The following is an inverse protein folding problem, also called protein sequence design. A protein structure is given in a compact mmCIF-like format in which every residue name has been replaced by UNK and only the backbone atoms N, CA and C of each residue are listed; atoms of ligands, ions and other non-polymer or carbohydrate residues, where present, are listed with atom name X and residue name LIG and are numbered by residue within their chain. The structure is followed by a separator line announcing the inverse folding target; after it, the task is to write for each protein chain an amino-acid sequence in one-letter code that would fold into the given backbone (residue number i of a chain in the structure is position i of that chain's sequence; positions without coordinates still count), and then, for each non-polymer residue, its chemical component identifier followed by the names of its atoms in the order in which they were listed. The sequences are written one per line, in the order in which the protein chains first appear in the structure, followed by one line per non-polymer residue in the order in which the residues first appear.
data_IF_414685113880
#
_entry.id   IF_414685113880
#
_cell.length_a   1.000
_cell.length_b   1.000
_cell.length_c   1.000
_cell.angle_alpha   90.00
_cell.angle_beta   90.00
_cell.angle_gamma   90.00
#
_symmetry.space_group_name_H-M   'P 1'
#
loop_
_entity.id
_entity.type
_entity.pdbx_description
1 polymer ?
#
# COMPACT_ATOMS: atom_id res chain seq x y z
N UNK A 1 -50.42 0.97 -18.27
CA UNK A 1 -49.17 0.70 -16.96
C UNK A 1 -50.24 1.38 -15.66
N UNK A 2 -50.58 0.78 -14.33
CA UNK A 2 -50.44 1.80 -13.31
C UNK A 2 -49.64 2.53 -12.47
N UNK A 3 -49.60 3.59 -12.17
CA UNK A 3 -48.74 4.13 -11.45
C UNK A 3 -47.60 3.67 -10.93
N UNK A 4 -48.20 2.79 -9.63
CA UNK A 4 -47.13 1.91 -8.60
C UNK A 4 -45.96 1.45 -9.46
N UNK A 5 -46.58 0.35 -10.85
CA UNK A 5 -46.09 -0.23 -11.54
C UNK A 5 -44.67 0.44 -12.73
N UNK A 6 -45.39 1.58 -12.97
CA UNK A 6 -44.13 2.41 -13.88
C UNK A 6 -42.82 2.75 -12.49
N UNK A 7 -43.42 3.16 -11.47
CA UNK A 7 -42.12 3.54 -11.10
C UNK A 7 -41.57 2.31 -10.34
N UNK A 8 -42.32 1.50 -10.37
CA UNK A 8 -41.03 0.44 -9.78
C UNK A 8 -40.12 -0.23 -10.68
N UNK A 9 -41.03 -0.35 -12.12
CA UNK A 9 -40.12 -0.82 -13.73
C UNK A 9 -39.17 0.48 -13.86
N UNK A 10 -39.23 1.63 -13.49
CA UNK A 10 -37.92 2.82 -13.62
C UNK A 10 -37.20 2.59 -12.47
N UNK A 11 -37.53 2.43 -11.56
CA UNK A 11 -36.08 2.22 -10.05
C UNK A 11 -35.59 0.96 -10.57
N UNK A 12 -36.22 -0.08 -10.49
CA UNK A 12 -35.36 -1.30 -11.30
C UNK A 12 -34.47 -1.48 -12.11
N UNK A 13 -34.65 -0.80 -12.82
CA UNK A 13 -33.56 -0.43 -14.05
C UNK A 13 -32.42 0.19 -13.73
N UNK A 14 -32.44 1.28 -12.70
CA UNK A 14 -31.42 1.87 -12.23
C UNK A 14 -30.71 0.84 -10.96
N UNK A 15 -31.31 0.05 -10.37
CA UNK A 15 -30.60 -0.59 -9.73
C UNK A 15 -29.26 -1.60 -10.21
N UNK A 16 -30.28 -2.12 -11.95
CA UNK A 16 -29.51 -2.78 -12.62
C UNK A 16 -28.46 -2.34 -13.40
N UNK A 17 -29.02 -1.08 -13.51
CA UNK A 17 -27.71 -0.21 -14.38
C UNK A 17 -26.51 -0.23 -13.32
N UNK A 18 -26.67 0.07 -12.00
CA UNK A 18 -25.58 0.16 -11.03
C UNK A 18 -24.54 -1.16 -11.01
N UNK A 19 -25.51 -1.82 -10.70
CA UNK A 19 -24.83 -3.42 -10.61
C UNK A 19 -24.08 -3.71 -11.87
N UNK A 20 -24.40 -3.37 -12.91
CA UNK A 20 -23.97 -3.62 -14.50
C UNK A 20 -22.43 -2.37 -14.57
N UNK A 21 -22.64 -1.10 -13.69
CA UNK A 21 -21.75 -0.35 -13.82
C UNK A 21 -20.56 -0.85 -12.78
N UNK A 22 -21.15 -1.42 -11.87
CA UNK A 22 -20.05 -1.84 -10.78
C UNK A 22 -19.26 -3.09 -11.60
N UNK A 23 -20.00 -4.01 -12.34
CA UNK A 23 -19.13 -4.84 -12.86
C UNK A 23 -18.39 -4.40 -13.78
N UNK A 24 -18.49 -3.36 -14.96
CA UNK A 24 -17.91 -2.89 -15.80
C UNK A 24 -16.50 -2.40 -15.38
N UNK A 25 -16.49 -1.50 -14.25
CA UNK A 25 -15.24 -1.03 -13.51
C UNK A 25 -14.60 -2.08 -12.63
N UNK A 26 -15.57 -3.42 -12.33
CA UNK A 26 -14.44 -4.07 -11.60
C UNK A 26 -13.86 -4.84 -12.96
N UNK A 27 -13.99 -5.16 -13.96
CA UNK A 27 -13.27 -5.27 -15.45
C UNK A 27 -12.19 -4.60 -15.72
N UNK A 28 -12.63 -2.48 -15.72
CA UNK A 28 -11.17 -1.90 -15.47
C UNK A 28 -10.22 -2.12 -14.40
N UNK A 29 -10.46 -1.79 -13.34
CA UNK A 29 -9.81 -2.29 -12.15
C UNK A 29 -8.54 -3.60 -12.26
N UNK A 30 -9.47 -5.20 -12.91
CA UNK A 30 -8.98 -5.84 -12.83
C UNK A 30 -7.58 -5.82 -14.57
N UNK A 31 -7.82 -5.00 -15.14
CA UNK A 31 -6.91 -4.82 -16.06
C UNK A 31 -5.85 -3.71 -15.74
N UNK A 32 -6.27 -3.01 -14.30
CA UNK A 32 -4.70 -2.30 -13.78
C UNK A 32 -4.23 -3.38 -12.32
N UNK A 33 -2.84 -3.19 -12.48
CA UNK A 33 -1.99 -3.76 -11.93
C UNK A 33 -2.02 -3.35 -10.27
N UNK A 34 -1.80 -4.63 -9.29
CA UNK A 34 -1.32 -4.49 -7.62
C UNK A 34 -1.11 -3.08 -7.07
N UNK A 35 -0.01 -2.51 -7.82
CA UNK A 35 0.58 -1.52 -7.45
C UNK A 35 -0.28 -0.39 -7.77
N UNK A 36 -1.02 -0.59 -8.21
CA UNK A 36 -2.22 0.97 -8.48
C UNK A 36 -3.10 1.20 -7.26
N UNK A 37 -3.06 0.02 -6.05
CA UNK A 37 -4.05 -0.38 -4.62
C UNK A 37 -2.63 -0.34 -3.85
N UNK A 38 -3.59 0.09 -2.16
CA UNK A 38 -2.97 -0.50 -1.24
C UNK A 38 -4.24 -1.76 -0.35
N UNK A 39 -3.58 -2.11 0.43
CA UNK A 39 -4.51 -3.26 1.20
C UNK A 39 -4.85 -4.58 0.74
N UNK A 40 -4.71 -4.63 -0.69
CA UNK A 40 -4.87 -6.06 -1.28
C UNK A 40 -4.20 -6.97 -0.51
N UNK A 41 -3.28 -6.47 0.07
CA UNK A 41 -2.12 -8.03 1.06
C UNK A 41 -2.06 -7.13 2.19
N UNK A 42 -2.50 -7.00 3.36
CA UNK A 42 -2.27 -5.95 4.54
C UNK A 42 -0.90 -7.06 5.16
N UNK A 43 -0.86 -8.30 5.28
CA UNK A 43 0.52 -8.97 6.01
C UNK A 43 1.70 -8.21 4.87
N UNK A 44 1.52 -8.25 3.45
CA UNK A 44 2.92 -7.95 2.47
C UNK A 44 3.19 -6.47 2.85
N UNK A 45 2.13 -5.92 2.77
CA UNK A 45 1.86 -4.39 2.73
C UNK A 45 2.57 -3.98 4.33
N UNK A 46 2.46 -4.91 5.48
CA UNK A 46 3.01 -4.46 6.69
C UNK A 46 4.49 -4.86 6.72
N UNK A 47 4.58 -5.90 6.05
CA UNK A 47 6.07 -6.49 6.29
C UNK A 47 7.17 -5.81 5.47
N UNK A 48 6.54 -5.00 3.82
CA UNK A 48 7.29 -4.08 3.00
C UNK A 48 7.80 -3.08 4.21
N UNK A 49 6.20 -2.36 4.82
CA UNK A 49 6.61 -0.22 5.43
C UNK A 49 7.44 -1.23 6.84
N UNK A 50 7.94 -2.57 7.24
CA UNK A 50 8.34 -2.48 8.46
C UNK A 50 9.91 -2.82 7.82
N UNK A 51 10.23 -3.67 6.59
CA UNK A 51 11.81 -3.68 5.73
C UNK A 51 12.35 -2.39 5.75
N UNK A 52 11.44 -1.67 4.95
CA UNK A 52 12.01 0.39 4.90
C UNK A 52 12.56 0.69 5.84
N UNK A 53 11.20 0.36 6.81
CA UNK A 53 11.58 1.19 8.71
C UNK A 53 13.56 0.61 9.08
N UNK A 54 13.22 -0.69 8.79
CA UNK A 54 14.67 -1.33 9.38
C UNK A 54 16.13 -0.80 8.38
N UNK A 55 15.21 -0.57 7.29
CA UNK A 55 16.85 -0.38 6.47
C UNK A 55 17.16 1.28 6.60
N UNK A 56 15.87 2.51 6.65
CA UNK A 56 16.15 3.31 6.91
C UNK A 56 16.71 3.68 8.58
N UNK A 57 16.42 3.08 9.39
CA UNK A 57 16.92 2.55 10.84
C UNK A 57 18.69 2.44 10.60
N UNK A 58 19.08 1.51 10.04
CA UNK A 58 20.02 1.20 9.67
C UNK A 58 21.36 2.02 8.81
N UNK A 59 20.62 2.52 7.97
CA UNK A 59 21.36 4.10 7.31
C UNK A 59 21.58 4.49 8.17
N UNK A 60 20.41 5.30 9.19
CA UNK A 60 20.68 6.45 9.92
C UNK A 60 22.45 6.04 11.10
N UNK A 61 21.61 4.85 11.97
CA UNK A 61 22.89 4.13 12.75
C UNK A 61 24.25 4.03 12.02
N UNK A 62 24.19 3.86 10.65
CA UNK A 62 25.52 4.09 10.08
C UNK A 62 26.07 5.20 9.67
N UNK A 63 25.36 6.30 9.20
CA UNK A 63 25.41 7.51 9.32
C UNK A 63 25.86 8.24 10.40
N UNK A 64 25.14 7.55 11.54
CA UNK A 64 25.57 8.41 12.51
C UNK A 64 27.07 7.63 13.65
N UNK A 65 27.17 6.24 13.22
CA UNK A 65 28.44 5.96 13.34
C UNK A 65 29.70 6.45 12.76
N UNK A 66 29.84 6.32 11.37
CA UNK A 66 30.39 7.27 10.27
C UNK A 66 30.86 8.68 11.06
N UNK A 67 30.12 9.84 11.19
CA UNK A 67 29.69 10.62 11.88
C UNK A 67 30.71 10.95 13.13
N UNK A 68 30.11 9.78 13.84
CA UNK A 68 31.32 9.68 14.96
C UNK A 68 32.80 9.41 14.99
N UNK A 69 32.74 7.92 14.20
CA UNK A 69 34.56 8.31 13.76
C UNK A 69 35.01 8.87 13.52
N UNK A 70 34.75 9.69 12.60
CA UNK A 70 35.10 10.71 11.94
C UNK A 70 35.94 11.76 12.85
N UNK A 71 34.59 12.32 13.60
CA UNK A 71 34.87 12.92 14.78
C UNK A 71 36.27 12.68 15.84
N UNK A 72 36.22 11.23 16.18
CA UNK A 72 37.18 11.02 16.60
C UNK A 72 38.51 10.74 16.12
N UNK A 73 38.50 10.44 14.79
CA UNK A 73 39.53 10.28 13.75
C UNK A 73 40.20 11.80 13.77
N UNK A 74 39.04 12.52 13.57
CA UNK A 74 39.63 13.88 13.64
C UNK A 74 40.44 14.37 15.04
N UNK A 75 40.15 13.97 16.13
CA UNK A 75 40.27 14.59 17.75
C UNK A 75 41.69 13.71 17.71
N UNK A 76 41.39 12.46 17.50
CA UNK A 76 42.61 11.38 17.31
C UNK A 76 44.35 11.54 16.55
N UNK A 77 44.16 12.21 15.36
CA UNK A 77 45.28 13.06 14.46
C UNK A 77 45.41 14.85 15.07
N UNK A 78 44.95 15.01 15.94
CA UNK A 78 45.24 16.15 16.76
C UNK A 78 46.21 15.94 18.34
N UNK A 79 45.87 14.78 19.06
CA UNK A 79 46.41 14.24 20.02
C UNK A 79 47.85 12.74 19.60
N UNK A 80 47.72 12.88 18.66
CA UNK A 80 48.95 11.89 18.11
C UNK A 80 50.01 12.67 18.20
N UNK A 81 50.35 13.80 19.48
CA UNK A 81 51.78 14.26 19.65
C UNK A 81 51.96 14.26 20.96
N UNK A 82 51.05 13.32 21.75
CA UNK A 82 51.78 12.78 23.11
C UNK A 82 51.49 11.51 23.82
N UNK A 83 51.94 10.89 23.39
CA UNK A 83 51.55 9.48 24.77
C UNK A 83 50.91 7.93 24.13
N UNK A 84 51.12 6.76 24.25
CA UNK A 84 51.18 5.77 24.42
C UNK A 84 50.11 5.56 25.52
N UNK A 85 49.08 5.01 25.35
CA UNK A 85 48.91 3.38 27.01
C UNK A 85 47.34 3.16 26.50
N UNK A 86 47.33 1.92 26.02
CA UNK A 86 46.16 0.84 26.93
C UNK A 86 45.23 0.26 26.24
N UNK A 87 44.80 -1.25 26.60
CA UNK A 87 44.11 -2.00 25.37
C UNK A 87 42.43 -1.95 25.71
N UNK A 88 41.92 -3.02 25.06
CA UNK A 88 41.10 -3.33 25.64
C UNK A 88 39.34 -3.05 25.62
N UNK A 89 38.41 -3.04 24.80
CA UNK A 89 37.09 -3.99 25.16
C UNK A 89 36.18 -4.05 23.95
N UNK A 90 36.18 -5.23 23.74
CA UNK A 90 34.66 -6.53 23.49
C UNK A 90 34.02 -6.04 22.47
N UNK A 91 33.72 -6.86 21.91
CA UNK A 91 32.48 -8.03 21.28
C UNK A 91 31.42 -7.25 20.40
N UNK A 92 32.00 -7.70 19.43
CA UNK A 92 31.06 -8.41 18.33
C UNK A 92 29.82 -9.45 18.32
N UNK A 93 28.77 -7.98 18.51
CA UNK A 93 27.67 -8.69 18.76
C UNK A 93 27.21 -8.66 16.84
N UNK A 94 27.24 -10.52 16.59
CA UNK A 94 27.23 -10.69 14.98
C UNK A 94 26.16 -11.97 15.63
N UNK A 95 25.27 -12.09 14.82
CA UNK A 95 24.55 -13.54 14.77
C UNK A 95 23.34 -13.59 15.44
N UNK A 96 22.47 -12.78 14.80
CA UNK A 96 20.83 -13.24 14.70
C UNK A 96 20.19 -13.26 13.43
N UNK A 97 20.44 -14.77 13.20
CA UNK A 97 19.63 -14.99 11.52
C UNK A 97 18.66 -15.04 11.57
N UNK A 98 18.34 -13.89 10.67
CA UNK A 98 16.38 -13.40 11.08
C UNK A 98 16.43 -14.11 9.30
N UNK A 99 16.23 -15.34 9.21
CA UNK A 99 15.72 -15.96 7.88
C UNK A 99 14.43 -14.51 7.22
N UNK A 100 15.20 -14.64 6.07
CA UNK A 100 14.84 -13.75 4.96
C UNK A 100 13.27 -13.87 4.75
N UNK A 101 12.45 -14.11 5.16
CA UNK A 101 10.76 -14.82 4.22
C UNK A 101 10.68 -13.96 2.98
N UNK A 102 11.44 -14.32 2.30
CA UNK A 102 11.20 -13.86 1.13
C UNK A 102 9.59 -13.23 0.64
N UNK A 103 9.03 -11.98 0.88
CA UNK A 103 7.90 -11.38 0.60
C UNK A 103 7.33 -11.06 -0.99
N UNK A 104 8.23 -11.92 -2.15
CA UNK A 104 7.87 -12.32 -2.95
C UNK A 104 7.01 -13.09 -3.90
N UNK A 105 6.71 -14.14 -2.75
CA UNK A 105 6.38 -15.44 -3.55
C UNK A 105 5.04 -15.82 -3.05
N UNK A 106 4.00 -14.60 -2.44
CA UNK A 106 2.88 -14.85 -2.18
C UNK A 106 2.10 -13.58 -3.10
N UNK A 107 2.25 -14.27 -4.37
CA UNK A 107 1.70 -13.41 -5.59
C UNK A 107 -0.19 -13.89 -5.67
N UNK A 108 -1.16 -12.87 -5.22
CA UNK A 108 -2.50 -13.44 -4.84
C UNK A 108 -2.74 -14.19 -6.14
N UNK A 109 -3.99 -14.83 -5.97
CA UNK A 109 -4.60 -15.98 -6.83
C UNK A 109 -5.27 -15.13 -7.42
N UNK A 110 -5.43 -15.39 -9.14
CA UNK A 110 -6.40 -14.64 -10.11
C UNK A 110 -7.47 -14.18 -9.64
N UNK A 111 -8.59 -15.11 -8.58
CA UNK A 111 -9.44 -15.34 -8.33
C UNK A 111 -9.67 -14.56 -7.17
N UNK A 112 -8.71 -14.23 -6.10
CA UNK A 112 -8.81 -13.36 -5.33
C UNK A 112 -8.57 -11.59 -5.67
N UNK A 113 -7.41 -11.70 -6.67
CA UNK A 113 -7.34 -10.48 -7.48
C UNK A 113 -8.69 -9.55 -7.96
N UNK A 114 -9.42 -10.76 -9.10
CA UNK A 114 -10.84 -10.35 -9.27
C UNK A 114 -11.73 -10.19 -8.21
N UNK A 115 -11.95 -10.61 -6.96
CA UNK A 115 -12.97 -10.76 -5.72
C UNK A 115 -12.28 -9.26 -5.01
N UNK A 116 -10.86 -8.81 -5.23
CA UNK A 116 -10.34 -7.82 -4.55
C UNK A 116 -10.97 -6.71 -5.28
N UNK A 117 -11.24 -6.70 -6.73
CA UNK A 117 -11.54 -5.53 -7.21
C UNK A 117 -13.18 -5.54 -7.66
N UNK A 118 -14.05 -6.48 -7.60
CA UNK A 118 -15.51 -6.62 -7.66
C UNK A 118 -15.41 -6.11 -6.02
N UNK A 119 -14.92 -6.24 -5.09
CA UNK A 119 -15.51 -5.86 -4.04
C UNK A 119 -15.15 -3.93 -4.01
N UNK A 120 -13.62 -3.53 -3.96
CA UNK A 120 -13.48 -2.15 -4.47
C UNK A 120 -14.49 -1.57 -5.01
N UNK A 121 -14.89 -1.88 -6.35
CA UNK A 121 -15.63 -1.69 -7.28
C UNK A 121 -17.58 -1.26 -7.03
N UNK A 122 -17.62 -2.51 -5.74
CA UNK A 122 -18.98 -2.50 -5.86
C UNK A 122 -18.86 -1.57 -4.16
N UNK A 123 -18.26 -1.26 -2.91
CA UNK A 123 -17.87 -0.42 -2.01
C UNK A 123 -17.66 1.08 -2.60
N UNK A 124 -17.18 1.32 -3.81
CA UNK A 124 -17.16 2.40 -4.13
C UNK A 124 -18.12 3.06 -4.87
N UNK A 125 -18.37 2.17 -5.61
CA UNK A 125 -19.88 2.12 -6.85
C UNK A 125 -21.01 2.49 -6.15
N UNK A 126 -21.25 1.71 -4.59
CA UNK A 126 -22.18 2.39 -3.66
C UNK A 126 -22.02 3.99 -2.60
N UNK A 127 -20.89 4.24 -2.99
CA UNK A 127 -20.52 4.96 -2.38
C UNK A 127 -20.21 4.87 -0.99
N UNK A 128 -19.86 4.00 -0.11
CA UNK A 128 -19.64 3.30 1.22
C UNK A 128 -18.08 4.02 1.21
N UNK A 129 -17.45 3.08 0.66
CA UNK A 129 -15.69 3.69 0.80
C UNK A 129 -15.25 3.14 2.27
N UNK A 130 -15.43 1.83 2.09
CA UNK A 130 -14.33 1.02 3.29
C UNK A 130 -13.14 1.70 4.18
N UNK A 131 -12.46 2.14 2.87
CA UNK A 131 -11.21 2.82 2.70
C UNK A 131 -9.98 1.32 3.31
N UNK A 132 -10.40 0.69 3.24
CA UNK A 132 -9.32 -0.67 3.54
C UNK A 132 -8.43 -1.63 2.25
N UNK A 133 -9.41 -0.73 0.94
CA UNK A 133 -8.88 -1.06 0.19
C UNK A 133 -8.48 0.56 -0.89
N UNK A 134 -7.78 1.31 -1.70
CA UNK A 134 -7.78 1.96 -1.53
C UNK A 134 -6.82 2.68 -3.09
N UNK A 135 -7.02 3.67 -3.81
CA UNK A 135 -6.01 4.10 -5.49
C UNK A 135 -5.07 4.94 -4.68
N UNK A 136 -3.94 4.44 -4.90
CA UNK A 136 -2.62 4.89 -4.45
C UNK A 136 -1.93 6.18 -5.73
N UNK A 137 -1.99 5.45 -7.26
CA UNK A 137 -1.72 5.88 -8.50
C UNK A 137 -2.95 7.09 -8.87
N UNK A 138 -2.44 7.94 -9.84
CA UNK A 138 -3.17 8.94 -10.13
C UNK A 138 -4.44 8.07 -11.41
N UNK A 139 -4.00 7.19 -12.17
CA UNK A 139 -4.52 6.55 -13.05
C UNK A 139 -5.98 5.71 -12.23
N UNK A 140 -5.53 5.13 -11.37
CA UNK A 140 -6.51 4.43 -10.34
C UNK A 140 -7.22 5.64 -9.72
N UNK A 141 -7.04 6.49 -9.28
CA UNK A 141 -7.90 8.06 -8.46
C UNK A 141 -8.51 8.18 -9.98
N UNK A 142 -8.16 8.81 -10.50
CA UNK A 142 -9.08 8.77 -11.76
C UNK A 142 -10.53 8.09 -11.69
N UNK A 143 -10.09 6.53 -12.12
CA UNK A 143 -11.41 6.04 -12.58
C UNK A 143 -12.30 5.87 -11.41
N UNK A 144 -11.61 5.79 -9.99
CA UNK A 144 -12.79 5.69 -8.91
C UNK A 144 -13.44 7.33 -8.91
N UNK A 145 -12.94 8.80 -9.44
CA UNK A 145 -13.76 9.13 -8.97
C UNK A 145 -15.04 9.44 -10.43
N UNK A 146 -14.28 8.73 -11.63
CA UNK A 146 -15.11 8.73 -12.54
C UNK A 146 -16.68 7.82 -12.44
N UNK A 147 -16.19 6.76 -11.44
CA UNK A 147 -17.24 5.52 -11.23
C UNK A 147 -17.81 6.30 -10.51
N UNK A 148 -17.46 7.26 -9.26
CA UNK A 148 -18.49 7.63 -8.29
C UNK A 148 -19.13 8.73 -8.67
N UNK A 149 -18.51 9.54 -9.89
CA UNK A 149 -19.51 10.50 -10.35
C UNK A 149 -20.55 9.75 -11.27
N UNK A 150 -20.36 9.02 -11.88
CA UNK A 150 -21.84 8.28 -12.70
C UNK A 150 -22.50 7.96 -11.74
N UNK A 151 -22.44 6.70 -10.40
CA UNK A 151 -23.15 6.77 -9.52
C UNK A 151 -24.07 8.06 -8.74
N UNK A 152 -23.50 8.89 -8.47
CA UNK A 152 -24.02 10.23 -8.75
C UNK A 152 -24.81 10.77 -9.40
N UNK A 153 -24.84 10.90 -10.31
CA UNK A 153 -25.51 10.84 -11.93
C UNK A 153 -26.62 10.20 -11.89
N UNK A 154 -26.18 8.63 -11.94
CA UNK A 154 -27.39 7.43 -11.72
C UNK A 154 -28.56 7.33 -10.32
N UNK A 155 -28.13 8.02 -9.47
CA UNK A 155 -29.14 8.67 -8.68
C UNK A 155 -29.80 9.50 -8.45
N UNK A 156 -29.61 10.74 -9.12
CA UNK A 156 -30.19 11.91 -9.26
C UNK A 156 -31.24 11.98 -10.27
N UNK A 157 -30.70 11.50 -11.38
CA UNK A 157 -31.05 11.18 -12.94
C UNK A 157 -32.48 9.93 -12.43
#
# INVERSE_FOLDING_TARGET
MKYPELIKFIRVNKIIILFLSCLFFTLLYTLIDDNHFKGLNQVKDITKDEIIKKEVEKDVEEVSKENFDNYDNYISKEMEKDKNIDESTKSTKKEVEQQELDPSQINPNIIQKIFNRLYFSISTGCLVGYGDIYPITNTSKILSIVQSLLTVSLILA
#
